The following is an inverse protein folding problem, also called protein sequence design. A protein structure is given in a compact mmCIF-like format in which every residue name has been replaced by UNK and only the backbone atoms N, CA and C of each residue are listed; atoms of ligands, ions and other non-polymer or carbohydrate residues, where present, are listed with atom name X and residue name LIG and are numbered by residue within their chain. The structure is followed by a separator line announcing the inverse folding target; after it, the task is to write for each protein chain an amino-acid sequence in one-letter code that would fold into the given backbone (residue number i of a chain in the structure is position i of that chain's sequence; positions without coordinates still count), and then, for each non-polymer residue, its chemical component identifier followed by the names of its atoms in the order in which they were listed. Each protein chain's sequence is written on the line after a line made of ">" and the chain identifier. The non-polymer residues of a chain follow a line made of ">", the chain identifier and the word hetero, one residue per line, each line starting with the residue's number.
data_IF_021718670104
#
_entry.id   IF_021718670104
#
_cell.length_a   1.000
_cell.length_b   1.000
_cell.length_c   1.000
_cell.angle_alpha   90.00
_cell.angle_beta   90.00
_cell.angle_gamma   90.00
#
_symmetry.space_group_name_H-M   'P 1'
#
loop_
_entity.id
_entity.type
_entity.pdbx_description
1 polymer ?
#
# COMPACT_ATOMS: atom_id res chain seq x y z
N UNK A 1 29.16 -38.54 -18.93
CA UNK A 1 29.94 -39.52 -19.74
C UNK A 1 30.07 -38.75 -21.22
N UNK A 2 29.36 -38.46 -21.88
CA UNK A 2 29.69 -38.25 -23.51
C UNK A 2 29.81 -36.29 -23.10
N UNK A 3 29.96 -35.52 -22.32
CA UNK A 3 30.78 -34.23 -22.33
C UNK A 3 32.09 -34.54 -22.31
N UNK A 4 32.22 -35.35 -21.19
CA UNK A 4 33.86 -35.54 -20.72
C UNK A 4 34.42 -35.95 -21.76
N UNK A 5 34.16 -36.92 -22.69
CA UNK A 5 34.56 -37.47 -23.71
C UNK A 5 35.10 -36.99 -25.00
N UNK A 6 34.46 -35.62 -25.54
CA UNK A 6 34.46 -34.41 -26.20
C UNK A 6 35.51 -33.31 -25.55
N UNK A 7 35.35 -33.30 -24.50
CA UNK A 7 36.00 -32.27 -24.20
C UNK A 7 37.48 -32.35 -23.84
N UNK A 8 37.86 -33.49 -23.73
CA UNK A 8 39.41 -34.17 -23.55
C UNK A 8 39.99 -34.71 -24.96
N UNK A 9 39.07 -34.30 -26.31
CA UNK A 9 39.43 -34.36 -27.33
C UNK A 9 40.51 -32.88 -27.99
N UNK A 10 39.93 -31.97 -27.17
CA UNK A 10 40.60 -30.65 -27.90
C UNK A 10 41.12 -30.24 -26.82
N UNK A 11 42.54 -30.02 -27.23
CA UNK A 11 43.63 -29.56 -26.01
C UNK A 11 42.90 -28.04 -25.37
N UNK A 12 42.43 -27.02 -26.37
CA UNK A 12 41.69 -26.03 -26.00
C UNK A 12 40.68 -26.37 -24.95
N UNK A 13 39.50 -27.00 -25.38
CA UNK A 13 38.53 -27.38 -24.58
C UNK A 13 39.16 -28.03 -23.11
N UNK A 14 39.97 -28.77 -23.16
CA UNK A 14 40.58 -28.67 -21.80
C UNK A 14 41.50 -27.65 -20.50
N UNK A 15 42.28 -27.16 -21.35
CA UNK A 15 42.14 -25.67 -20.18
C UNK A 15 40.82 -24.90 -19.89
N UNK A 16 40.33 -24.91 -21.00
CA UNK A 16 38.85 -24.68 -20.16
C UNK A 16 37.54 -25.22 -19.48
N UNK A 17 38.24 -26.37 -19.67
CA UNK A 17 37.17 -27.35 -19.45
C UNK A 17 36.47 -26.99 -17.37
N UNK A 18 37.39 -26.64 -16.53
CA UNK A 18 37.12 -27.00 -15.30
C UNK A 18 36.10 -25.11 -15.19
N UNK A 19 36.31 -24.04 -16.17
CA UNK A 19 35.59 -23.07 -16.67
C UNK A 19 34.26 -23.11 -16.83
N UNK A 20 34.04 -24.06 -17.93
CA UNK A 20 32.70 -24.44 -18.57
C UNK A 20 32.08 -25.21 -17.63
N UNK A 21 33.07 -26.02 -17.12
CA UNK A 21 31.71 -26.89 -16.30
C UNK A 21 31.25 -26.42 -15.02
N UNK A 22 31.84 -25.15 -14.61
CA UNK A 22 31.45 -24.36 -13.44
C UNK A 22 30.18 -23.27 -14.09
N UNK A 23 30.50 -23.05 -14.87
CA UNK A 23 29.32 -22.33 -15.43
C UNK A 23 28.09 -22.71 -15.70
N UNK A 24 28.64 -24.19 -16.55
CA UNK A 24 27.19 -24.96 -16.75
C UNK A 24 26.49 -25.57 -14.93
N UNK A 25 26.97 -25.67 -14.47
CA UNK A 25 26.71 -25.56 -12.79
C UNK A 25 26.08 -24.78 -12.11
N UNK A 26 26.40 -23.61 -13.10
CA UNK A 26 25.40 -22.02 -12.36
C UNK A 26 24.46 -21.47 -13.12
N UNK A 27 23.95 -22.07 -14.37
CA UNK A 27 23.38 -22.24 -15.38
C UNK A 27 21.73 -22.44 -14.40
N UNK A 28 21.66 -23.53 -14.15
CA UNK A 28 20.18 -23.57 -13.76
C UNK A 28 19.87 -22.74 -12.54
N UNK A 29 20.41 -21.84 -11.72
CA UNK A 29 20.40 -21.21 -10.39
C UNK A 29 19.99 -20.21 -11.40
N UNK A 30 20.75 -19.08 -12.12
CA UNK A 30 20.59 -18.37 -12.59
C UNK A 30 19.58 -18.15 -13.22
N UNK A 31 18.78 -19.52 -14.13
CA UNK A 31 17.61 -19.59 -14.86
C UNK A 31 16.67 -19.27 -13.82
N UNK A 32 16.60 -20.11 -12.51
CA UNK A 32 15.44 -19.85 -11.62
C UNK A 32 15.11 -18.70 -10.77
N UNK A 33 16.51 -17.72 -10.99
CA UNK A 33 16.25 -16.62 -10.18
C UNK A 33 15.81 -14.93 -11.31
N UNK A 34 15.90 -15.46 -12.54
CA UNK A 34 15.47 -14.59 -13.85
C UNK A 34 14.04 -15.12 -13.76
N UNK A 35 13.70 -16.53 -14.13
CA UNK A 35 12.31 -16.90 -13.67
C UNK A 35 11.44 -16.25 -12.76
N UNK A 36 12.24 -16.29 -11.98
CA UNK A 36 11.47 -15.85 -10.31
C UNK A 36 10.97 -14.28 -10.67
N UNK A 37 12.26 -13.52 -10.73
CA UNK A 37 12.00 -12.24 -11.36
C UNK A 37 10.90 -11.69 -12.58
N UNK A 38 10.84 -12.32 -13.64
CA UNK A 38 9.83 -12.24 -14.22
C UNK A 38 8.80 -12.76 -14.52
N UNK A 39 8.61 -13.30 -13.53
CA UNK A 39 7.09 -13.88 -12.40
C UNK A 39 6.57 -12.94 -11.99
N UNK A 40 7.24 -11.96 -10.87
CA UNK A 40 7.04 -11.29 -9.98
C UNK A 40 6.56 -10.00 -10.88
N UNK A 41 7.25 -9.65 -11.77
CA UNK A 41 6.88 -8.71 -12.97
C UNK A 41 5.78 -8.27 -13.77
N UNK A 42 5.66 -9.52 -14.45
CA UNK A 42 5.17 -9.92 -15.44
C UNK A 42 3.79 -10.53 -14.91
N UNK A 43 2.97 -11.24 -14.25
CA UNK A 43 1.83 -12.13 -13.55
C UNK A 43 1.36 -10.86 -12.84
N UNK A 44 1.60 -10.26 -11.94
CA UNK A 44 0.77 -9.48 -11.57
C UNK A 44 -0.40 -8.48 -11.71
N UNK A 45 -1.69 -8.46 -12.00
CA UNK A 45 -2.53 -7.39 -12.21
C UNK A 45 -1.99 -5.70 -12.04
N UNK A 46 -0.97 -5.50 -11.78
CA UNK A 46 -0.33 -4.20 -10.87
C UNK A 46 0.67 -4.04 -11.13
N UNK A 47 0.99 -2.42 -11.93
CA UNK A 47 2.23 -2.24 -12.18
C UNK A 47 3.31 -2.46 -11.52
N UNK A 48 4.34 -2.88 -11.53
CA UNK A 48 5.59 -3.51 -10.49
C UNK A 48 7.05 -2.95 -10.80
N UNK A 49 7.38 -2.03 -10.00
CA UNK A 49 8.59 -1.80 -10.65
C UNK A 49 9.68 -2.96 -10.93
N UNK A 50 10.46 -2.65 -11.35
CA UNK A 50 11.36 -4.01 -12.10
C UNK A 50 12.61 -4.41 -10.87
N UNK A 51 13.13 -3.27 -10.30
CA UNK A 51 13.82 -3.11 -9.02
C UNK A 51 13.37 -4.06 -8.20
N UNK A 52 12.07 -3.84 -7.41
CA UNK A 52 10.96 -4.18 -6.45
C UNK A 52 11.40 -6.18 -7.01
N UNK A 53 10.88 -6.32 -8.53
CA UNK A 53 10.64 -7.86 -8.71
C UNK A 53 11.91 -8.48 -8.70
N UNK A 54 13.41 -7.48 -8.86
CA UNK A 54 13.87 -8.33 -9.11
C UNK A 54 14.95 -8.37 -7.18
N UNK A 55 14.71 -7.68 -6.52
CA UNK A 55 15.34 -7.89 -5.31
C UNK A 55 14.32 -8.89 -4.60
N UNK A 56 12.94 -9.22 -5.10
CA UNK A 56 12.05 -10.43 -4.66
C UNK A 56 12.37 -11.59 -5.45
N UNK A 57 12.60 -11.15 -6.58
CA UNK A 57 13.31 -12.50 -7.32
C UNK A 57 14.53 -13.60 -6.64
N UNK A 58 15.78 -12.40 -5.99
CA UNK A 58 16.90 -12.76 -5.80
C UNK A 58 16.63 -13.75 -4.14
N UNK A 59 16.01 -12.94 -3.34
CA UNK A 59 15.53 -13.50 -2.15
C UNK A 59 14.62 -15.01 -2.35
N UNK A 60 13.67 -15.21 -2.98
CA UNK A 60 12.65 -16.03 -3.60
C UNK A 60 14.22 -17.36 -3.86
N UNK A 61 14.82 -16.78 -5.07
CA UNK A 61 15.59 -17.82 -5.69
C UNK A 61 16.76 -18.46 -4.97
N UNK A 62 17.09 -17.76 -4.07
CA UNK A 62 17.66 -18.04 -3.20
C UNK A 62 17.30 -19.13 -2.24
N UNK A 63 15.76 -18.83 -1.46
CA UNK A 63 15.22 -19.48 -0.98
C UNK A 63 15.18 -20.75 -1.65
N UNK A 64 14.65 -20.41 -2.57
CA UNK A 64 14.01 -21.98 -3.55
C UNK A 64 15.28 -22.96 -3.47
N UNK A 65 16.32 -22.63 -3.82
CA UNK A 65 17.93 -23.08 -3.98
C UNK A 65 18.44 -23.30 -2.74
N UNK A 66 18.00 -23.28 -1.36
CA UNK A 66 17.99 -23.58 -0.11
C UNK A 66 17.02 -25.21 0.03
N UNK A 67 15.64 -24.90 -0.53
CA UNK A 67 14.58 -26.06 -0.35
C UNK A 67 15.06 -27.32 -1.27
N UNK A 68 15.60 -26.65 -2.48
CA UNK A 68 15.95 -27.81 -3.58
C UNK A 68 17.09 -28.69 -2.97
N UNK A 69 17.63 -28.30 -2.36
CA UNK A 69 19.44 -28.33 -1.89
C UNK A 69 18.87 -29.41 -0.64
N UNK A 70 18.12 -29.38 0.26
CA UNK A 70 17.35 -29.64 0.68
C UNK A 70 16.48 -31.10 0.49
N UNK A 71 15.92 -30.87 -0.76
CA UNK A 71 14.95 -32.04 -0.89
C UNK A 71 16.12 -33.05 -1.58
N UNK A 72 16.98 -33.01 -2.23
CA UNK A 72 17.90 -33.46 -3.03
C UNK A 72 18.60 -34.58 -2.02
N UNK A 73 18.79 -33.81 -0.18
CA UNK A 73 19.81 -34.74 0.57
C UNK A 73 19.04 -35.57 1.06
N UNK A 74 17.46 -35.04 1.69
CA UNK A 74 16.15 -35.97 2.13
C UNK A 74 16.18 -36.87 1.45
N UNK A 75 16.00 -37.14 0.00
CA UNK A 75 15.97 -38.17 -1.14
C UNK A 75 16.82 -39.04 -0.94
N UNK A 76 17.78 -38.94 -1.17
CA UNK A 76 18.64 -39.32 -1.18
C UNK A 76 19.59 -40.38 -0.02
N UNK A 77 18.95 -39.39 1.23
CA UNK A 77 18.83 -39.87 2.42
C UNK A 77 17.63 -41.38 3.14
N UNK A 78 16.74 -40.86 2.59
CA UNK A 78 15.32 -41.56 2.82
C UNK A 78 15.35 -43.16 1.54
N UNK A 79 16.16 -42.83 0.58
CA UNK A 79 16.17 -43.83 -0.77
C UNK A 79 17.57 -44.71 -0.05
N UNK A 80 18.66 -44.54 0.83
CA UNK A 80 19.51 -45.36 0.98
C UNK A 80 19.04 -46.22 2.72
N UNK A 81 17.85 -45.96 3.31
CA UNK A 81 17.32 -46.39 4.87
C UNK A 81 16.75 -47.79 4.46
N UNK A 82 16.00 -48.05 3.63
CA UNK A 82 15.12 -49.09 3.24
C UNK A 82 14.49 -49.15 1.77
N UNK A 83 14.74 -49.63 0.10
CA UNK A 83 14.31 -49.56 -0.64
C UNK A 83 13.22 -49.36 -0.67
N UNK A 84 12.40 -50.12 0.52
CA UNK A 84 10.91 -50.64 0.24
C UNK A 84 10.13 -49.59 0.84
N UNK A 85 10.76 -48.82 2.12
CA UNK A 85 9.87 -47.51 2.16
C UNK A 85 10.15 -46.21 1.50
N UNK A 86 11.96 -46.17 0.94
CA UNK A 86 12.29 -45.41 -0.20
C UNK A 86 11.22 -44.90 -1.55
N UNK A 87 10.74 -45.91 -1.69
CA UNK A 87 9.58 -45.74 -2.90
C UNK A 87 8.48 -45.10 -2.54
N UNK A 88 8.24 -45.35 -1.55
CA UNK A 88 6.91 -45.00 -0.88
C UNK A 88 7.28 -43.56 -0.28
N UNK A 89 8.29 -43.13 0.61
CA UNK A 89 8.27 -42.05 1.05
C UNK A 89 8.81 -41.06 -0.50
N UNK A 90 8.67 -41.29 -1.06
CA UNK A 90 9.44 -40.27 -2.44
C UNK A 90 7.46 -39.45 -2.39
N UNK A 91 7.06 -39.72 -2.32
CA UNK A 91 5.75 -39.42 -2.78
C UNK A 91 5.01 -38.02 -1.38
N UNK A 92 5.38 -38.51 -0.09
CA UNK A 92 5.13 -37.45 1.01
C UNK A 92 6.53 -36.26 0.84
N UNK A 93 7.53 -36.68 -0.03
CA UNK A 93 8.97 -35.83 0.16
C UNK A 93 8.41 -34.73 -1.05
N UNK A 94 7.82 -35.64 -2.21
CA UNK A 94 7.59 -34.51 -3.11
C UNK A 94 6.52 -33.50 -2.88
N UNK A 95 5.66 -34.03 -2.05
CA UNK A 95 4.85 -33.03 -2.08
C UNK A 95 5.12 -31.97 -0.89
N UNK A 96 5.67 -32.09 0.58
CA UNK A 96 6.53 -31.21 1.05
C UNK A 96 7.21 -30.72 0.05
N UNK A 97 8.07 -30.27 -0.46
CA UNK A 97 8.68 -29.95 -1.40
C UNK A 97 8.20 -28.83 -2.28
N UNK A 98 7.05 -29.58 -3.12
CA UNK A 98 5.86 -28.58 -3.97
C UNK A 98 5.53 -27.50 -2.90
N UNK A 99 4.87 -28.46 -1.79
CA UNK A 99 4.27 -27.05 -1.10
C UNK A 99 5.12 -25.95 -0.27
N UNK A 100 6.58 -26.34 -0.14
CA UNK A 100 7.28 -25.40 0.36
C UNK A 100 8.28 -24.44 -1.00
N UNK A 101 7.72 -25.12 -2.18
CA UNK A 101 8.36 -24.14 -3.12
C UNK A 101 6.79 -22.97 -3.65
N UNK A 102 5.70 -23.53 -3.84
CA UNK A 102 4.50 -22.46 -3.64
C UNK A 102 4.78 -21.72 -2.74
N UNK A 103 5.03 -21.70 -1.32
CA UNK A 103 4.75 -21.11 0.01
C UNK A 103 6.51 -19.97 -0.62
N UNK A 104 7.11 -20.48 -1.05
CA UNK A 104 8.65 -19.54 -1.83
C UNK A 104 7.84 -18.61 -2.84
N UNK A 105 7.37 -18.84 -3.39
CA UNK A 105 6.72 -17.96 -4.64
C UNK A 105 5.91 -17.39 -4.34
N UNK A 106 4.68 -17.35 -3.13
CA UNK A 106 3.79 -16.99 -2.42
C UNK A 106 4.27 -15.29 -1.74
N UNK A 107 5.42 -15.79 -0.80
CA UNK A 107 6.34 -15.04 -0.04
C UNK A 107 6.89 -14.22 -0.93
N UNK A 108 7.50 -14.60 -1.80
CA UNK A 108 8.87 -14.01 -2.73
C UNK A 108 7.35 -12.41 -3.93
N UNK A 109 6.42 -13.01 -4.07
CA UNK A 109 5.09 -11.99 -4.69
C UNK A 109 5.25 -10.93 -3.51
N UNK A 110 4.73 -11.12 -2.15
CA UNK A 110 4.06 -10.72 -1.22
C UNK A 110 5.18 -9.30 -0.81
N UNK A 111 6.68 -10.19 -0.86
CA UNK A 111 7.45 -9.03 -0.42
C UNK A 111 8.02 -8.32 -1.76
N UNK A 112 7.78 -8.37 -2.89
CA UNK A 112 7.88 -7.55 -4.29
C UNK A 112 6.70 -6.51 -3.96
N UNK A 113 6.00 -6.65 -3.93
CA UNK A 113 4.43 -5.71 -3.71
C UNK A 113 5.38 -4.65 -2.54
N UNK A 114 5.54 -5.52 -1.23
CA UNK A 114 6.06 -4.56 0.21
C UNK A 114 7.12 -3.54 0.04
N UNK A 115 8.02 -4.33 -0.89
CA UNK A 115 9.47 -3.95 -1.20
C UNK A 115 9.00 -2.33 -2.07
N UNK A 116 7.96 -2.49 -2.95
CA UNK A 116 7.38 -1.33 -3.71
C UNK A 116 6.62 -0.19 -2.98
N UNK A 117 5.81 -0.62 -2.26
CA UNK A 117 4.86 -0.17 -1.19
C UNK A 117 5.48 0.47 -0.21
N UNK A 118 6.44 -0.01 0.37
CA UNK A 118 7.03 0.59 1.75
C UNK A 118 7.13 2.40 1.38
N UNK A 119 7.70 3.14 0.43
CA UNK A 119 7.63 4.17 0.26
C UNK A 119 6.06 4.99 0.07
N UNK A 120 5.22 4.14 0.07
CA UNK A 120 3.37 4.86 0.12
C UNK A 120 2.88 4.50 1.83
N UNK A 121 4.02 3.58 2.67
CA UNK A 121 3.45 3.46 4.18
C UNK A 121 4.33 4.91 5.04
N UNK A 122 5.24 5.25 4.72
CA UNK A 122 5.60 6.74 5.30
C UNK A 122 4.30 7.49 5.27
N UNK A 123 3.94 8.23 4.59
CA UNK A 123 3.07 9.13 4.26
C UNK A 123 1.72 8.74 4.91
N UNK A 124 1.44 7.40 5.36
CA UNK A 124 0.07 6.82 6.04
C UNK A 124 0.60 6.85 7.29
N UNK A 125 1.31 7.00 8.09
CA UNK A 125 2.11 7.06 9.47
C UNK A 125 2.15 8.99 9.15
N UNK A 126 2.76 9.96 9.00
CA UNK A 126 2.31 11.25 8.85
C UNK A 126 1.21 11.66 9.05
N UNK A 127 -0.27 10.96 8.35
CA UNK A 127 -1.49 11.45 7.85
C UNK A 127 -1.74 11.51 9.15
N UNK A 128 -1.46 10.48 10.37
CA UNK A 128 -1.62 10.11 11.82
C UNK A 128 -0.83 11.00 12.68
N UNK A 129 -0.04 12.03 12.36
CA UNK A 129 0.45 13.14 13.05
C UNK A 129 0.28 14.29 12.38
N UNK A 130 -0.69 14.27 12.20
CA UNK A 130 -0.99 15.96 11.48
C UNK A 130 -1.66 16.48 12.57
N UNK A 131 -1.56 18.07 12.95
CA UNK A 131 -1.77 18.44 14.06
C UNK A 131 -2.99 18.84 14.15
N UNK A 132 -3.81 19.29 14.43
CA UNK A 132 -5.13 19.35 15.06
C UNK A 132 -5.86 20.88 14.05
N UNK A 133 -4.24 21.58 13.90
CA UNK A 133 -4.63 23.04 13.53
C UNK A 133 -4.42 22.34 11.75
N UNK A 134 -3.58 22.14 11.64
CA UNK A 134 -3.22 21.48 10.09
C UNK A 134 -4.25 20.76 9.45
N UNK A 135 -5.10 20.10 10.27
CA UNK A 135 -6.02 18.84 9.58
C UNK A 135 -7.16 20.09 9.25
N UNK A 136 -7.35 20.71 10.27
CA UNK A 136 -8.99 22.20 9.96
C UNK A 136 -8.11 22.63 8.35
N UNK A 137 -7.00 23.10 8.55
CA UNK A 137 -6.29 24.33 7.13
C UNK A 137 -6.31 23.08 6.00
N UNK A 138 -6.19 21.75 6.02
CA UNK A 138 -6.78 21.07 4.94
C UNK A 138 -7.78 20.46 4.56
N UNK A 139 -8.78 20.12 5.66
CA UNK A 139 -9.81 19.96 5.80
C UNK A 139 -10.76 21.39 4.30
N UNK A 140 -10.43 22.92 4.97
CA UNK A 140 -11.16 24.08 4.19
C UNK A 140 -10.16 24.08 3.04
N UNK A 141 -8.98 23.92 3.04
CA UNK A 141 -8.52 23.78 1.09
C UNK A 141 -8.94 22.46 0.24
N UNK A 142 -9.28 21.29 0.67
CA UNK A 142 -10.08 20.27 -0.19
C UNK A 142 -11.62 21.05 -0.24
N UNK A 143 -12.21 21.30 0.92
CA UNK A 143 -14.15 21.81 0.90
C UNK A 143 -13.40 22.65 -0.10
N UNK A 144 -12.86 23.64 0.07
CA UNK A 144 -12.80 25.40 -1.06
C UNK A 144 -12.28 24.64 -2.14
N UNK A 145 -11.55 23.81 -2.42
CA UNK A 145 -11.42 23.34 -4.06
C UNK A 145 -12.86 22.27 -4.55
N UNK A 146 -13.40 21.66 -4.14
CA UNK A 146 -14.86 20.91 -4.31
C UNK A 146 -15.50 22.26 -4.61
N UNK A 147 -16.14 23.17 -3.98
CA UNK A 147 -16.55 24.16 -3.33
C UNK A 147 -16.55 25.12 -4.90
N UNK A 148 -15.22 25.70 -5.40
CA UNK A 148 -14.72 26.20 -6.30
C UNK A 148 -14.83 25.25 -7.43
N UNK A 149 -14.76 23.75 -8.06
CA UNK A 149 -15.15 23.08 -8.85
C UNK A 149 -16.43 23.22 -8.92
N UNK A 150 -17.49 23.52 -8.13
CA UNK A 150 -19.05 23.14 -8.34
C UNK A 150 -19.42 24.64 -8.37
N UNK A 151 -18.83 25.83 -8.12
CA UNK A 151 -19.61 26.95 -8.49
C UNK A 151 -18.58 27.45 -10.01
N UNK A 152 -17.63 26.68 -10.38
CA UNK A 152 -17.44 26.92 -11.78
C UNK A 152 -18.21 26.37 -12.91
N UNK A 153 -18.87 25.36 -12.22
CA UNK A 153 -19.54 24.37 -13.35
C UNK A 153 -19.48 23.76 -13.98
N UNK A 154 -17.98 23.04 -13.50
CA UNK A 154 -16.74 22.20 -13.92
C UNK A 154 -17.46 20.46 -12.96
N UNK A 155 -16.78 19.52 -13.61
CA UNK A 155 -16.92 18.06 -12.96
C UNK A 155 -16.83 17.75 -11.94
N UNK A 156 -17.24 17.28 -10.86
CA UNK A 156 -17.19 17.14 -9.46
C UNK A 156 -15.79 16.26 -9.33
N UNK A 157 -15.10 16.22 -8.30
CA UNK A 157 -13.65 15.68 -8.18
C UNK A 157 -14.05 14.29 -7.54
N UNK A 158 -13.19 13.52 -7.99
CA UNK A 158 -12.95 12.34 -6.70
C UNK A 158 -11.92 12.25 -6.15
N UNK A 159 -11.54 11.55 -5.26
CA UNK A 159 -10.51 11.42 -4.40
C UNK A 159 -8.78 11.15 -4.60
N UNK A 160 -8.99 10.17 -5.83
CA UNK A 160 -8.06 10.45 -6.31
C UNK A 160 -7.55 11.58 -7.09
N UNK A 161 -8.34 12.32 -7.78
CA UNK A 161 -7.54 13.46 -8.60
C UNK A 161 -7.72 14.56 -7.39
N UNK A 162 -8.59 14.58 -6.50
CA UNK A 162 -7.95 15.22 -5.19
C UNK A 162 -6.58 15.42 -4.69
N UNK A 163 -6.61 14.18 -4.59
CA UNK A 163 -4.98 13.74 -4.10
C UNK A 163 -3.73 14.23 -4.85
N UNK A 164 -4.07 13.90 -6.62
CA UNK A 164 -3.52 14.34 -7.70
C UNK A 164 -2.62 15.56 -7.55
N UNK A 165 -4.23 16.50 -7.44
CA UNK A 165 -4.08 17.99 -8.04
C UNK A 165 -3.87 18.73 -6.71
N UNK A 166 -3.69 18.57 -5.51
CA UNK A 166 -2.73 18.63 -4.02
C UNK A 166 -1.61 18.13 -3.49
N UNK A 167 -1.50 17.32 -4.43
CA UNK A 167 -0.03 16.43 -3.95
C UNK A 167 -0.35 15.88 -2.60
N UNK A 168 -1.45 15.64 -1.52
CA UNK A 168 -1.71 15.15 -1.03
C UNK A 168 -1.80 13.57 -0.68
N UNK A 169 -1.31 12.44 0.26
CA UNK A 169 -1.50 11.43 0.17
C UNK A 169 -3.08 11.01 -0.23
N UNK A 170 -3.29 10.04 -0.51
CA UNK A 170 -4.92 9.23 -0.78
C UNK A 170 -5.27 9.35 0.52
N UNK A 171 -4.78 8.59 1.85
CA UNK A 171 -5.30 8.35 2.71
C UNK A 171 -5.77 9.58 3.70
N UNK A 172 -4.74 11.02 3.41
CA UNK A 172 -5.47 12.45 4.65
C UNK A 172 -6.60 12.82 3.90
N UNK A 173 -6.63 13.05 2.20
CA UNK A 173 -7.52 13.33 1.28
C UNK A 173 -9.00 12.39 1.74
N UNK A 174 -9.31 10.97 1.66
CA UNK A 174 -9.72 9.79 2.19
C UNK A 174 -10.32 10.63 3.96
N UNK A 175 -9.76 10.24 4.72
CA UNK A 175 -9.61 10.42 6.07
C UNK A 175 -10.36 12.15 6.07
N UNK A 176 -10.28 13.27 5.75
CA UNK A 176 -10.58 14.36 5.68
C UNK A 176 -12.11 14.63 4.80
N UNK A 177 -12.37 13.61 3.49
CA UNK A 177 -13.35 13.47 3.34
C UNK A 177 -14.59 12.97 3.97
N UNK A 178 -14.33 12.17 4.90
CA UNK A 178 -14.49 10.97 5.80
C UNK A 178 -15.68 12.25 6.55
N UNK A 179 -14.44 12.86 7.36
CA UNK A 179 -15.03 14.27 8.33
C UNK A 179 -16.13 14.89 7.72
N UNK A 180 -15.67 15.77 6.01
CA UNK A 180 -16.80 16.02 5.50
C UNK A 180 -18.00 16.18 5.57
N UNK A 181 -17.97 14.35 5.08
CA UNK A 181 -19.12 13.93 4.84
C UNK A 181 -19.63 13.28 6.63
N UNK A 182 -18.98 13.51 7.27
CA UNK A 182 -19.83 13.25 8.80
C UNK A 182 -20.52 14.52 9.06
N UNK A 183 -19.73 15.38 9.02
CA UNK A 183 -20.89 16.53 9.14
C UNK A 183 -21.73 17.17 8.09
N UNK A 184 -22.18 16.38 7.45
CA UNK A 184 -23.30 17.00 6.12
C UNK A 184 -22.54 18.13 4.93
N UNK A 185 -21.15 18.21 5.28
CA UNK A 185 -20.86 19.45 4.20
C UNK A 185 -20.56 18.76 2.61
N UNK A 186 -20.05 17.57 2.72
CA UNK A 186 -19.97 16.97 1.14
C UNK A 186 -21.11 15.99 1.31
N UNK A 187 -21.60 15.76 -0.03
CA UNK A 187 -22.23 14.37 -0.84
C UNK A 187 -21.66 13.77 -2.13
N UNK A 188 -21.87 12.76 -1.98
CA UNK A 188 -21.55 11.74 -2.60
C UNK A 188 -22.45 11.73 -4.20
N UNK A 189 -21.80 11.74 -5.13
CA UNK A 189 -22.72 11.60 -6.80
C UNK A 189 -22.05 10.26 -7.62
N UNK A 190 -22.82 9.42 -7.98
CA UNK A 190 -21.92 8.52 -8.92
C UNK A 190 -22.25 8.74 -10.28
N UNK A 191 -20.53 8.44 -10.67
CA UNK A 191 -20.31 8.77 -11.90
C UNK A 191 -21.02 8.01 -13.18
N UNK A 192 -21.09 8.68 -14.54
CA UNK A 192 -21.52 7.55 -15.68
C UNK A 192 -21.04 6.13 -15.52
N UNK A 193 -19.64 6.15 -15.20
CA UNK A 193 -19.31 4.69 -14.94
C UNK A 193 -19.42 4.60 -13.59
N UNK A 194 -20.46 3.02 -13.98
CA UNK A 194 -20.24 2.35 -12.29
C UNK A 194 -19.23 1.77 -12.16
N UNK A 195 -18.04 2.91 -10.97
CA UNK A 195 -18.05 2.70 -9.75
C UNK A 195 -16.48 3.69 -9.00
N UNK A 196 -17.08 4.89 -10.24
CA UNK A 196 -16.16 6.25 -9.61
C UNK A 196 -17.47 6.76 -8.77
N UNK A 197 -16.94 7.26 -7.86
CA UNK A 197 -17.29 8.31 -6.36
C UNK A 197 -16.58 9.35 -7.04
N UNK A 198 -17.77 10.60 -7.16
CA UNK A 198 -17.38 12.30 -6.99
C UNK A 198 -17.95 12.62 -5.84
N UNK A 199 -17.59 14.24 -5.44
CA UNK A 199 -17.93 14.51 -4.21
C UNK A 199 -18.26 16.18 -4.87
N UNK A 200 -19.54 16.60 -4.44
CA UNK A 200 -19.84 17.65 -4.55
C UNK A 200 -20.53 18.45 -3.03
N UNK A 201 -20.60 20.15 -2.83
CA UNK A 201 -21.30 20.45 -1.60
C UNK A 201 -22.57 19.55 -1.32
N UNK A 202 -22.76 19.39 -0.24
CA UNK A 202 -24.02 18.99 0.27
C UNK A 202 -25.13 20.51 0.51
N UNK A 203 -24.60 21.70 0.88
CA UNK A 203 -25.42 22.63 1.30
C UNK A 203 -25.29 23.61 0.04
N UNK A 204 -26.13 25.00 0.39
CA UNK A 204 -26.15 25.72 -0.51
C UNK A 204 -24.62 26.92 -0.35
N UNK A 205 -23.52 26.54 -1.30
CA UNK A 205 -22.52 27.67 -1.41
C UNK A 205 -22.40 28.66 -1.29
N UNK A 206 -23.76 29.67 -1.01
CA UNK A 206 -23.62 31.10 -0.63
C UNK A 206 -23.79 31.06 0.80
N UNK A 207 -23.84 30.30 2.12
CA UNK A 207 -24.41 30.75 3.28
C UNK A 207 -23.07 29.96 3.57
N UNK A 208 -22.04 29.30 3.17
CA UNK A 208 -21.00 28.73 3.69
C UNK A 208 -19.91 29.41 4.42
N UNK A 209 -20.04 29.57 5.54
CA UNK A 209 -18.91 30.97 6.41
C UNK A 209 -17.80 29.34 6.76
N UNK A 210 -16.73 30.22 6.47
CA UNK A 210 -15.59 29.51 7.14
C UNK A 210 -15.63 29.41 9.01
N UNK A 211 -16.11 30.19 9.70
CA UNK A 211 -16.16 30.17 11.01
C UNK A 211 -16.98 29.08 11.45
N UNK A 212 -18.23 28.68 10.61
CA UNK A 212 -19.67 27.85 10.97
C UNK A 212 -18.54 26.22 10.29
N UNK A 213 -17.61 26.15 8.95
CA UNK A 213 -16.80 25.05 9.03
C UNK A 213 -16.04 25.06 10.18
N UNK A 214 -15.39 25.53 10.46
CA UNK A 214 -13.98 25.80 11.71
C UNK A 214 -14.98 24.61 12.66
N UNK A 215 -16.05 25.58 13.48
CA UNK A 215 -16.63 24.85 15.06
C UNK A 215 -17.33 23.73 14.50
N UNK A 216 -17.90 23.57 13.23
CA UNK A 216 -18.30 21.80 12.65
C UNK A 216 -17.39 20.61 12.72
N UNK A 217 -16.09 21.66 12.25
CA UNK A 217 -14.99 20.25 12.26
C UNK A 217 -13.99 20.53 13.47
N UNK A 218 -14.24 21.15 14.75
CA UNK A 218 -13.35 21.12 15.82
C UNK A 218 -14.50 20.46 16.86
N UNK A 219 -15.84 20.13 16.50
CA UNK A 219 -16.74 19.60 17.25
C UNK A 219 -17.18 17.83 16.52
N UNK A 220 -16.05 17.79 15.75
CA UNK A 220 -15.93 16.40 15.20
C UNK A 220 -15.68 15.41 16.54
N UNK A 221 -16.45 14.50 16.81
CA UNK A 221 -16.46 13.68 17.86
C UNK A 221 -16.99 13.39 19.28
N UNK A 222 -17.14 12.87 19.94
CA UNK A 222 -17.21 12.59 21.72
C UNK A 222 -16.74 13.82 21.85
N UNK A 223 -17.43 14.88 22.02
CA UNK A 223 -17.31 15.91 22.98
C UNK A 223 -17.47 15.61 24.37
N UNK A 224 -18.45 14.39 24.80
CA UNK A 224 -19.32 14.68 25.63
C UNK A 224 -19.33 13.07 26.55
N UNK A 225 -18.54 13.32 27.84
CA UNK A 225 -18.53 11.65 28.36
C UNK A 225 -19.67 11.59 29.36
N UNK A 226 -20.29 10.19 29.52
CA UNK A 226 -21.55 10.45 30.48
C UNK A 226 -21.11 10.24 31.84
N UNK A 227 -20.07 10.72 32.35
CA UNK A 227 -19.82 10.50 33.89
C UNK A 227 -18.95 11.86 34.31
N UNK A 228 -18.99 12.81 33.80
CA UNK A 228 -18.71 13.82 34.23
C UNK A 228 -19.67 15.01 34.07
N UNK A 229 -19.92 15.19 35.22
CA UNK A 229 -21.15 16.18 35.69
C UNK A 229 -20.68 17.12 36.91
N UNK A 230 -19.50 18.13 37.01
CA UNK A 230 -19.11 19.07 37.90
C UNK A 230 -19.73 20.16 37.82
N UNK A 231 -19.72 20.98 38.63
CA UNK A 231 -19.79 22.68 38.43
C UNK A 231 -18.78 22.96 37.86
N UNK A 232 -17.80 22.82 37.90
CA UNK A 232 -16.61 22.72 37.07
C UNK A 232 -16.73 22.79 35.60
N UNK A 233 -17.33 21.52 35.25
CA UNK A 233 -17.65 21.41 33.80
C UNK A 233 -18.61 22.64 33.08
N UNK A 234 -19.88 22.98 33.51
CA UNK A 234 -20.08 23.74 33.30
C UNK A 234 -19.75 25.38 33.26
N UNK A 235 -18.71 25.67 33.52
CA UNK A 235 -18.06 26.91 34.11
C UNK A 235 -17.36 26.96 32.82
N UNK A 236 -16.34 25.66 32.67
CA UNK A 236 -15.53 25.61 31.34
C UNK A 236 -16.38 25.75 30.28
N UNK A 237 -17.55 25.17 29.99
CA UNK A 237 -18.32 25.20 29.16
C UNK A 237 -18.87 26.64 28.78
N UNK A 238 -19.10 27.43 29.33
CA UNK A 238 -19.39 28.66 29.78
C UNK A 238 -18.31 29.74 29.34
N UNK A 239 -16.87 29.55 29.97
CA UNK A 239 -15.61 30.12 29.37
C UNK A 239 -15.58 29.85 28.20
N UNK A 240 -15.73 28.62 27.46
CA UNK A 240 -15.30 28.12 26.34
C UNK A 240 -16.30 28.74 25.05
N UNK A 241 -17.64 28.77 25.19
CA UNK A 241 -18.94 29.44 24.80
C UNK A 241 -18.54 31.04 24.48
N UNK A 242 -17.92 31.16 25.30
CA UNK A 242 -17.80 32.81 25.32
C UNK A 242 -16.27 33.20 24.35
N UNK A 243 -15.16 32.04 24.48
CA UNK A 243 -14.41 32.34 23.74
C UNK A 243 -14.78 31.71 22.31
N UNK A 244 -15.53 30.76 21.64
CA UNK A 244 -16.16 30.88 20.35
C UNK A 244 -17.11 31.94 20.05
N UNK A 245 -17.86 32.64 20.72
CA UNK A 245 -18.65 33.32 20.06
C UNK A 245 -17.53 34.78 20.36
N UNK A 246 -16.45 35.54 20.87
CA UNK A 246 -15.52 36.27 20.45
C UNK A 246 -14.99 36.10 19.19
N UNK A 247 -15.04 34.65 18.92
CA UNK A 247 -13.83 34.40 18.01
C UNK A 247 -14.99 34.60 16.55
N UNK A 248 -16.35 34.27 16.31
CA UNK A 248 -17.34 34.48 15.67
C UNK A 248 -17.61 35.68 15.10
N UNK A 249 -17.69 36.83 16.10
CA UNK A 249 -17.85 37.96 16.03
C UNK A 249 -16.89 38.86 15.26
N UNK A 250 -15.40 38.35 15.33
CA UNK A 250 -14.55 39.09 14.97
C UNK A 250 -13.83 38.29 13.63
N UNK A 251 -14.37 37.28 13.04
CA UNK A 251 -13.66 36.65 12.10
C UNK A 251 -13.70 37.25 10.90
N UNK A 252 -14.93 37.81 10.35
CA UNK A 252 -15.44 38.17 9.38
C UNK A 252 -16.46 37.02 8.94
N UNK A 253 -17.13 37.47 8.15
CA UNK A 253 -17.99 36.99 7.34
C UNK A 253 -17.71 36.35 6.30
N UNK A 254 -16.02 35.67 5.69
CA UNK A 254 -15.72 34.76 4.72
C UNK A 254 -16.32 34.05 4.40
N UNK A 255 -16.97 33.95 3.27
CA UNK A 255 -17.46 32.62 2.52
C UNK A 255 -16.42 31.79 2.12
N UNK A 256 -16.67 29.97 2.32
CA UNK A 256 -15.18 29.34 1.36
C UNK A 256 -15.23 29.44 0.43
N UNK A 257 -16.13 30.17 -0.51
CA UNK A 257 -16.62 30.31 -2.20
C UNK A 257 -15.28 31.43 -2.52
N UNK A 258 -14.88 32.54 -1.42
CA UNK A 258 -14.22 33.47 -1.69
C UNK A 258 -12.57 33.24 -1.72
N UNK A 259 -12.59 31.97 -1.54
CA UNK A 259 -10.93 31.88 -0.91
C UNK A 259 -10.14 30.92 -2.39
#
# INVERSE_FOLDING_TARGET
>A
TFIQTHVESNEFLRNYANQIMQIVQWVPYSLILILLTLLYWIIPNTKVKFRAALIAGILAGTAYQFTQWGYINFQVGFSRYNAIYGSFAALPLFLVWLQLSWFIILIGAELSFAIQNVSKSDFVSDSLKLSHHYRIKLSLIIFAKIVKQFTTGERALNDVEISDRLQLPIKVVRDIIDDLQAINLLSVTLGAEKQEVYYQPAHDVSNLYISTIIANLENLGLNEFKNFTTAEEERLNAILQKFEKSRVENSGDLLIKDL
#
